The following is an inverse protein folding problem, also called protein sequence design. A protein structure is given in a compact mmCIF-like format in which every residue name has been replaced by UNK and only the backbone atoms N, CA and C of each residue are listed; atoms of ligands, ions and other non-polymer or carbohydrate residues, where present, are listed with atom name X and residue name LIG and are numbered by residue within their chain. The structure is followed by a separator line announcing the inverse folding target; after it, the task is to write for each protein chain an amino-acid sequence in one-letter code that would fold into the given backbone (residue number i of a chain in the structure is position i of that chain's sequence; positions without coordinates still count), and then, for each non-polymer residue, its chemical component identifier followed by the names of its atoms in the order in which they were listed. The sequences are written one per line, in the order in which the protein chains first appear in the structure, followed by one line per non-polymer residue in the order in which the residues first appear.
data_IF_622359270241
#
_entry.id   IF_622359270241
#
_cell.length_a   1.000
_cell.length_b   1.000
_cell.length_c   1.000
_cell.angle_alpha   90.00
_cell.angle_beta   90.00
_cell.angle_gamma   90.00
#
_symmetry.space_group_name_H-M   'P 1'
#
loop_
_entity.id
_entity.type
_entity.pdbx_description
1 polymer ?
#
# COMPACT_ATOMS: atom_id res chain seq x y z
N UNK A 1 21.92 -31.08 20.92
CA UNK A 1 20.86 -29.84 20.33
C UNK A 1 19.42 -30.53 20.56
N UNK A 2 18.55 -29.79 20.82
CA UNK A 2 16.96 -30.51 21.06
C UNK A 2 17.02 -30.95 19.04
N UNK A 3 16.36 -31.64 19.23
CA UNK A 3 15.78 -31.95 17.79
C UNK A 3 14.08 -32.19 17.57
N UNK A 4 14.04 -30.85 16.49
CA UNK A 4 12.92 -30.70 15.74
C UNK A 4 12.57 -31.52 14.53
N UNK A 5 11.06 -32.21 14.56
CA UNK A 5 10.70 -32.47 13.45
C UNK A 5 9.68 -31.76 13.11
N UNK A 6 9.64 -30.99 11.93
CA UNK A 6 8.80 -30.53 11.35
C UNK A 6 8.24 -30.86 10.29
N UNK A 7 6.70 -30.61 9.34
CA UNK A 7 6.20 -31.44 8.49
C UNK A 7 5.98 -29.76 7.85
N UNK A 8 6.71 -29.63 6.32
CA UNK A 8 6.74 -28.11 5.39
C UNK A 8 5.66 -28.37 4.64
N UNK A 9 5.77 -27.64 3.69
CA UNK A 9 4.92 -27.25 2.20
C UNK A 9 6.25 -27.59 0.99
N UNK A 10 5.90 -28.31 -0.19
CA UNK A 10 6.93 -28.47 -1.01
C UNK A 10 7.67 -26.67 -0.98
N UNK A 11 6.97 -25.88 -1.09
CA UNK A 11 7.24 -24.72 -1.13
C UNK A 11 8.84 -24.12 -0.51
N UNK A 12 8.29 -24.66 1.03
CA UNK A 12 9.26 -24.21 1.76
C UNK A 12 10.66 -25.12 1.50
N UNK A 13 10.24 -26.58 1.60
CA UNK A 13 11.27 -27.40 1.69
C UNK A 13 12.37 -27.30 0.09
N UNK A 14 11.70 -26.16 -0.97
CA UNK A 14 12.72 -25.57 -2.26
C UNK A 14 13.27 -24.94 -1.97
N UNK A 15 12.43 -23.72 -1.42
CA UNK A 15 13.00 -22.43 -0.66
C UNK A 15 13.81 -22.77 0.31
N UNK A 16 14.39 -23.71 1.27
CA UNK A 16 15.35 -24.10 2.32
C UNK A 16 16.50 -24.86 1.43
N UNK A 17 15.91 -25.54 0.41
CA UNK A 17 17.05 -26.27 -0.70
C UNK A 17 18.09 -25.10 -1.62
N UNK A 18 16.90 -24.27 -2.11
CA UNK A 18 17.89 -22.95 -2.51
C UNK A 18 18.68 -22.46 -1.98
N UNK A 19 18.14 -22.15 -0.14
CA UNK A 19 19.22 -21.20 0.17
C UNK A 19 20.18 -22.25 1.14
N UNK A 20 20.35 -23.45 0.72
CA UNK A 20 21.79 -24.77 0.97
C UNK A 20 22.28 -24.15 -0.35
N UNK A 21 21.50 -24.12 -1.42
CA UNK A 21 22.68 -24.21 -2.48
C UNK A 21 23.63 -23.11 -2.36
N UNK A 22 22.95 -21.82 -2.35
CA UNK A 22 23.67 -20.25 -2.29
C UNK A 22 24.54 -20.40 -1.24
N UNK A 23 24.20 -20.79 -0.37
CA UNK A 23 25.56 -21.02 0.59
C UNK A 23 26.60 -21.94 0.54
N UNK A 24 25.99 -23.31 -0.64
CA UNK A 24 27.29 -23.98 -1.06
C UNK A 24 28.12 -22.95 -2.15
N UNK A 25 27.73 -22.59 -3.14
CA UNK A 25 28.09 -21.17 -3.77
C UNK A 25 28.93 -20.45 -3.16
N UNK A 26 28.79 -19.88 -2.39
CA UNK A 26 29.63 -18.54 -1.31
C UNK A 26 30.58 -19.27 -0.60
N UNK A 27 31.04 -20.49 -1.06
CA UNK A 27 31.95 -21.07 -0.15
C UNK A 27 32.10 -21.54 1.40
N UNK A 28 30.57 -21.78 1.63
CA UNK A 28 30.33 -22.74 2.82
C UNK A 28 31.03 -24.24 2.96
N UNK A 29 31.19 -24.58 4.13
CA UNK A 29 31.22 -26.04 4.51
C UNK A 29 30.13 -26.74 4.23
N UNK A 30 29.68 -28.57 3.71
CA UNK A 30 29.00 -28.81 3.54
C UNK A 30 28.18 -29.38 4.72
N UNK A 31 28.96 -28.97 5.98
CA UNK A 31 28.33 -28.99 7.67
C UNK A 31 27.92 -27.66 8.05
N UNK A 32 27.72 -26.97 7.20
CA UNK A 32 27.54 -25.23 7.51
C UNK A 32 26.14 -25.21 6.33
N UNK A 33 26.34 -25.50 5.35
CA UNK A 33 25.41 -25.44 4.40
C UNK A 33 24.26 -26.93 4.37
N UNK A 34 23.79 -27.25 5.60
CA UNK A 34 22.79 -28.32 5.78
C UNK A 34 21.31 -27.77 5.45
N UNK A 35 20.73 -28.52 5.43
CA UNK A 35 19.03 -28.25 5.39
C UNK A 35 18.82 -28.08 7.21
N UNK A 36 19.05 -28.46 8.29
CA UNK A 36 18.71 -28.38 9.33
C UNK A 36 19.61 -27.45 10.10
N UNK A 37 20.85 -26.74 9.76
CA UNK A 37 21.49 -25.77 10.49
C UNK A 37 20.65 -24.44 9.97
N UNK A 38 20.10 -24.39 8.18
CA UNK A 38 19.72 -23.41 7.45
C UNK A 38 18.24 -23.14 7.96
N UNK A 39 17.63 -24.16 8.21
CA UNK A 39 16.05 -24.52 8.93
C UNK A 39 16.12 -24.03 10.51
N UNK A 40 17.39 -23.85 11.49
CA UNK A 40 17.71 -23.80 12.82
C UNK A 40 17.99 -22.13 12.85
N UNK A 41 18.68 -21.57 12.00
CA UNK A 41 18.73 -20.15 11.51
C UNK A 41 17.64 -19.56 11.11
N UNK A 42 16.42 -20.16 10.59
CA UNK A 42 15.17 -19.84 10.25
C UNK A 42 14.39 -19.53 11.20
N UNK A 43 14.38 -20.44 12.12
CA UNK A 43 13.64 -20.54 13.07
C UNK A 43 14.12 -19.20 14.02
N UNK A 44 15.33 -19.09 14.02
CA UNK A 44 15.87 -18.51 15.30
C UNK A 44 15.29 -16.99 15.00
N UNK A 45 15.49 -16.49 13.39
CA UNK A 45 15.02 -15.43 12.89
C UNK A 45 13.65 -14.95 12.81
N UNK A 46 12.77 -16.21 12.52
CA UNK A 46 11.04 -15.91 12.65
C UNK A 46 10.90 -16.00 13.99
N UNK A 47 11.66 -16.18 15.26
CA UNK A 47 11.08 -16.02 16.49
C UNK A 47 11.26 -14.50 17.34
N UNK A 48 12.54 -13.99 16.67
CA UNK A 48 13.57 -12.60 16.85
C UNK A 48 12.01 -11.95 16.24
N UNK A 49 11.63 -11.91 14.87
CA UNK A 49 10.84 -11.12 14.01
C UNK A 49 9.18 -11.77 15.04
N UNK A 50 9.11 -12.61 14.98
CA UNK A 50 7.56 -12.68 15.80
C UNK A 50 7.66 -11.64 16.98
N UNK A 51 8.57 -11.57 17.71
CA UNK A 51 8.63 -10.91 19.06
C UNK A 51 8.26 -9.35 18.67
N UNK A 52 9.51 -9.29 18.14
CA UNK A 52 9.72 -7.87 17.18
C UNK A 52 8.02 -7.16 16.44
N UNK A 53 6.86 -8.07 15.99
CA UNK A 53 6.47 -8.18 15.79
C UNK A 53 5.00 -8.09 16.66
N UNK A 54 5.28 -9.06 17.59
CA UNK A 54 4.26 -8.71 18.88
C UNK A 54 4.75 -7.46 19.76
N UNK A 55 5.79 -7.34 19.74
CA UNK A 55 6.00 -5.77 20.75
C UNK A 55 5.27 -4.79 20.67
N UNK A 56 5.38 -4.25 18.87
CA UNK A 56 4.24 -3.45 17.73
C UNK A 56 3.35 -3.42 17.85
N UNK A 57 2.65 -4.76 18.19
CA UNK A 57 0.70 -4.88 18.21
C UNK A 57 0.07 -4.10 19.00
N UNK A 58 0.57 -3.73 20.12
CA UNK A 58 -0.30 -2.92 21.03
C UNK A 58 -1.16 -1.74 19.97
N UNK A 59 -0.97 -1.66 18.74
CA UNK A 59 -1.72 -0.61 17.58
C UNK A 59 -1.95 -2.01 16.46
N UNK A 60 -3.39 -2.57 16.82
CA UNK A 60 -3.66 -3.72 15.62
C UNK A 60 -4.18 -2.44 14.72
N UNK A 61 -4.16 -3.13 13.20
CA UNK A 61 -4.49 -2.39 12.19
C UNK A 61 -6.05 -2.15 11.96
N UNK A 62 -6.51 -1.43 12.21
CA UNK A 62 -8.25 -1.00 12.13
C UNK A 62 -8.56 -0.54 10.70
N UNK A 63 -8.70 -1.51 10.03
CA UNK A 63 -9.23 -0.87 8.86
C UNK A 63 -10.57 0.15 8.67
N UNK A 64 -11.50 0.17 9.97
CA UNK A 64 -12.86 1.02 10.24
C UNK A 64 -11.86 2.38 10.31
N UNK A 65 -11.24 2.68 11.11
CA UNK A 65 -10.57 3.73 12.04
C UNK A 65 -9.46 4.23 10.73
N UNK A 66 -8.89 3.45 9.80
CA UNK A 66 -7.93 3.98 8.79
C UNK A 66 -8.96 4.54 7.69
N UNK A 67 -9.92 3.99 7.61
CA UNK A 67 -11.08 4.82 6.08
C UNK A 67 -11.46 5.84 6.73
N UNK A 68 -11.86 5.71 7.70
CA UNK A 68 -12.35 6.69 8.70
C UNK A 68 -11.52 8.31 8.56
N UNK A 69 -10.31 8.24 9.03
CA UNK A 69 -9.17 9.17 9.36
C UNK A 69 -9.12 9.03 7.66
N UNK A 70 -8.52 8.56 6.23
CA UNK A 70 -8.63 9.03 5.39
C UNK A 70 -10.00 9.73 4.47
N UNK A 71 -11.31 9.24 5.00
CA UNK A 71 -12.11 10.30 4.72
C UNK A 71 -12.31 11.48 5.07
N UNK A 72 -11.87 11.72 6.43
CA UNK A 72 -11.59 13.03 6.81
C UNK A 72 -10.65 13.84 6.28
N UNK A 73 -9.62 13.62 6.29
CA UNK A 73 -8.70 13.79 5.59
C UNK A 73 -8.66 14.57 3.91
N UNK A 74 -9.32 13.87 3.13
CA UNK A 74 -9.70 14.02 1.97
C UNK A 74 -10.76 14.72 1.73
N UNK A 75 -11.30 14.68 3.04
CA UNK A 75 -12.65 15.81 2.99
C UNK A 75 -12.35 17.12 3.05
N UNK A 76 -11.08 17.32 3.60
CA UNK A 76 -11.19 18.64 4.03
C UNK A 76 -10.06 18.74 3.39
N UNK A 77 -9.16 17.97 2.91
CA UNK A 77 -8.37 18.39 1.63
C UNK A 77 -9.03 19.10 0.85
N UNK A 78 -9.82 18.34 0.39
CA UNK A 78 -10.55 18.91 -1.09
C UNK A 78 -11.47 20.40 -0.54
N UNK A 79 -12.52 20.83 1.07
CA UNK A 79 -12.99 21.99 1.08
C UNK A 79 -12.02 23.02 0.92
N UNK A 80 -10.40 22.55 2.02
CA UNK A 80 -9.57 23.83 1.52
C UNK A 80 -9.09 23.87 -0.15
N UNK A 81 -8.60 22.93 -1.04
CA UNK A 81 -9.01 23.41 -2.56
C UNK A 81 -9.99 24.30 -2.96
N UNK A 82 -11.29 23.93 -2.13
CA UNK A 82 -12.12 24.73 -3.40
C UNK A 82 -11.82 26.30 -2.83
N UNK A 83 -11.64 26.11 -1.32
CA UNK A 83 -11.91 27.51 -0.74
C UNK A 83 -10.39 28.28 -1.20
N UNK A 84 -9.29 27.73 -1.52
CA UNK A 84 -8.27 28.35 -1.91
C UNK A 84 -8.56 28.58 -3.85
N UNK A 85 -9.00 27.96 -4.83
CA UNK A 85 -9.54 27.71 -5.79
C UNK A 85 -10.51 29.25 -6.13
N UNK A 86 -11.46 29.64 -5.13
CA UNK A 86 -12.42 31.07 -4.81
C UNK A 86 -11.08 32.07 -5.08
N UNK A 87 -10.28 31.92 -3.72
CA UNK A 87 -9.74 33.42 -3.60
C UNK A 87 -8.57 32.90 -4.81
N UNK A 88 -8.15 32.21 -5.27
CA UNK A 88 -7.14 32.23 -6.55
C UNK A 88 -7.86 32.87 -7.82
N UNK A 89 -9.20 32.80 -7.95
CA UNK A 89 -9.89 33.20 -9.22
C UNK A 89 -10.13 34.83 -9.33
N UNK A 90 -9.88 35.56 -7.98
CA UNK A 90 -9.95 37.16 -7.72
C UNK A 90 -8.98 37.46 -7.77
N UNK A 91 -7.62 36.63 -7.95
CA UNK A 91 -6.37 37.56 -8.08
C UNK A 91 -6.13 38.64 -9.17
N UNK A 92 -5.44 39.46 -8.92
CA UNK A 92 -5.26 40.34 -10.07
C UNK A 92 -4.16 39.85 -11.48
N UNK A 93 -3.39 39.02 -11.48
CA UNK A 93 -2.99 38.45 -12.05
C UNK A 93 -3.66 37.85 -13.10
N UNK A 94 -4.59 37.03 -13.07
CA UNK A 94 -5.42 35.91 -13.83
C UNK A 94 -7.02 36.93 -14.40
N UNK A 95 -6.96 38.55 -13.29
CA UNK A 95 -8.11 39.17 -13.89
C UNK A 95 -8.06 39.11 -15.36
N UNK A 96 -9.40 39.16 -16.34
CA UNK A 96 -9.06 39.44 -17.65
C UNK A 96 -9.20 37.88 -18.30
N UNK A 97 -8.43 37.10 -18.04
CA UNK A 97 -8.22 35.68 -18.68
C UNK A 97 -9.23 34.83 -17.99
N UNK A 98 -10.35 34.81 -18.86
CA UNK A 98 -12.33 33.76 -18.13
C UNK A 98 -11.42 32.58 -18.07
N UNK A 99 -10.90 32.10 -18.77
CA UNK A 99 -10.04 30.56 -17.91
C UNK A 99 -9.84 30.15 -16.69
N UNK A 100 -9.36 31.28 -15.85
CA UNK A 100 -9.02 31.56 -14.72
C UNK A 100 -9.44 32.27 -13.51
N UNK A 101 -10.49 32.61 -14.09
CA UNK A 101 -10.90 33.94 -12.96
C UNK A 101 -12.57 33.80 -13.28
N UNK A 102 -12.49 32.86 -13.99
CA UNK A 102 -14.40 32.25 -13.99
C UNK A 102 -14.62 31.11 -13.30
N UNK A 103 -14.76 31.12 -11.70
CA UNK A 103 -15.09 30.21 -11.28
C UNK A 103 -16.13 29.25 -11.29
N UNK A 104 -17.35 29.39 -12.06
CA UNK A 104 -18.25 28.74 -12.64
C UNK A 104 -18.15 27.41 -13.76
N UNK A 105 -17.16 28.26 -14.66
CA UNK A 105 -16.49 27.33 -15.53
C UNK A 105 -15.27 26.27 -14.46
N UNK A 106 -14.34 26.45 -13.95
CA UNK A 106 -13.49 25.92 -13.49
C UNK A 106 -14.41 24.54 -12.64
N UNK A 107 -15.19 25.25 -12.06
CA UNK A 107 -16.37 24.34 -11.39
C UNK A 107 -16.74 23.20 -12.28
N UNK A 108 -17.23 23.56 -13.57
CA UNK A 108 -17.90 22.68 -14.36
C UNK A 108 -16.91 22.23 -15.06
N UNK A 109 -15.55 22.20 -15.35
CA UNK A 109 -14.58 21.73 -15.92
C UNK A 109 -14.34 20.51 -14.77
N UNK A 110 -14.14 20.66 -13.57
CA UNK A 110 -13.71 19.78 -12.26
C UNK A 110 -14.48 19.03 -12.14
N UNK A 111 -16.32 19.20 -11.94
CA UNK A 111 -17.28 18.37 -12.49
C UNK A 111 -17.11 17.04 -13.38
N UNK A 112 -16.65 17.63 -14.74
CA UNK A 112 -17.09 17.13 -16.27
C UNK A 112 -15.91 15.69 -15.58
N UNK A 113 -14.23 16.47 -15.54
CA UNK A 113 -13.39 15.27 -15.51
C UNK A 113 -13.63 14.36 -13.88
N UNK A 114 -14.31 14.61 -12.60
CA UNK A 114 -14.58 13.80 -11.94
C UNK A 114 -15.55 13.00 -12.23
N UNK A 115 -16.43 13.52 -12.66
CA UNK A 115 -17.64 12.67 -13.10
C UNK A 115 -16.81 11.51 -14.89
N UNK A 116 -15.87 11.70 -15.54
CA UNK A 116 -15.69 11.13 -16.61
C UNK A 116 -14.61 9.69 -15.93
N UNK A 117 -13.94 10.25 -14.47
CA UNK A 117 -13.36 9.30 -13.67
C UNK A 117 -13.86 8.35 -13.21
N UNK A 118 -15.02 8.35 -12.09
CA UNK A 118 -16.15 8.21 -11.46
C UNK A 118 -16.74 7.09 -12.69
N UNK A 119 -17.27 7.37 -13.63
CA UNK A 119 -17.75 6.33 -14.87
C UNK A 119 -16.51 5.10 -15.00
N UNK A 120 -15.81 5.51 -15.32
CA UNK A 120 -14.65 4.24 -15.52
C UNK A 120 -15.20 3.07 -14.25
N UNK A 121 -15.14 3.42 -13.33
CA UNK A 121 -15.68 2.48 -11.87
C UNK A 121 -16.97 2.18 -11.67
N UNK A 122 -17.72 3.30 -12.14
CA UNK A 122 -19.27 3.56 -11.20
C UNK A 122 -20.25 3.72 -12.67
N UNK A 123 -20.11 3.26 -13.64
CA UNK A 123 -21.03 3.63 -14.38
C UNK A 123 -22.76 3.66 -14.16
N UNK A 124 -23.48 4.21 -14.35
CA UNK A 124 -24.95 4.47 -14.39
C UNK A 124 -25.20 3.71 -14.74
N UNK A 125 -26.32 2.41 -13.93
CA UNK A 125 -27.01 1.52 -14.48
C UNK A 125 -28.04 1.83 -15.35
N UNK A 126 -27.49 1.06 -16.88
CA UNK A 126 -29.05 1.25 -17.85
C UNK A 126 -27.47 1.94 -19.34
N UNK A 127 -25.73 1.36 -19.07
CA UNK A 127 -25.18 1.49 -20.05
C UNK A 127 -24.52 -0.02 -19.71
N UNK A 128 -25.04 -0.93 -19.60
CA UNK A 128 -24.97 -2.62 -19.88
C UNK A 128 -24.32 -2.92 -20.81
N UNK A 129 -22.73 -3.16 -21.46
CA UNK A 129 -22.50 -3.06 -22.37
C UNK A 129 -23.23 -3.80 -23.76
N UNK A 130 -23.72 -3.66 -24.51
CA UNK A 130 -23.85 -4.79 -25.86
C UNK A 130 -23.07 -4.85 -26.63
#
# INVERSE_FOLDING_TARGET
MPRIQTFVSNDIEMKLNDIVSIKRAEGASKDEANISNTTAMIIELGIRVYELQHERREGGFSQIEFNKILLENVVKSNLVCQKILAINTQNVEVKGQDALSNLSLIAAQIKNASEAVMGTFFPIEGEEDN
#
